data_IF_149221949785
#
_entry.id   IF_149221949785
#
_cell.length_a   1.000
_cell.length_b   1.000
_cell.length_c   1.000
_cell.angle_alpha   90.00
_cell.angle_beta   90.00
_cell.angle_gamma   90.00
#
_symmetry.space_group_name_H-M   'P 1'
#
loop_
_entity.id
_entity.type
_entity.pdbx_description
1 polymer ?
#
# COMPACT_ATOMS: atom_id res chain seq x y z
N UNK A 1 6.49 26.15 -9.91
CA UNK A 1 7.08 26.84 -8.36
C UNK A 1 5.50 27.42 -8.15
N UNK A 2 4.93 27.39 -6.75
CA UNK A 2 4.03 28.42 -6.42
C UNK A 2 4.60 29.82 -5.76
N UNK A 3 3.96 30.56 -5.65
CA UNK A 3 4.20 32.13 -5.17
C UNK A 3 2.91 32.97 -4.82
N UNK A 4 2.62 33.45 -3.74
CA UNK A 4 1.69 33.89 -3.31
C UNK A 4 2.19 35.71 -3.42
N UNK A 5 1.68 36.43 -4.00
CA UNK A 5 1.27 38.07 -3.60
C UNK A 5 0.28 38.51 -3.26
N UNK A 6 0.82 39.43 -1.85
CA UNK A 6 -0.05 40.63 -0.65
C UNK A 6 -0.71 41.00 -1.45
N UNK A 7 -1.76 41.11 -1.09
CA UNK A 7 -2.93 42.12 -1.26
C UNK A 7 -2.48 43.81 -0.99
N UNK A 8 -1.66 44.38 -0.57
CA UNK A 8 -1.50 45.33 -0.35
C UNK A 8 -0.27 46.25 -0.86
N UNK A 9 -0.07 45.16 -2.09
CA UNK A 9 1.58 45.53 -2.99
C UNK A 9 0.64 45.90 -4.09
N UNK A 10 -0.19 47.06 -4.41
CA UNK A 10 -0.88 47.25 -5.35
C UNK A 10 -0.53 48.56 -6.16
N UNK A 11 0.62 49.27 -6.31
CA UNK A 11 1.73 49.42 -6.96
C UNK A 11 2.80 49.27 -7.99
N UNK A 12 2.88 49.35 -9.18
CA UNK A 12 3.46 49.29 -9.89
C UNK A 12 4.84 48.45 -9.46
N UNK A 13 4.61 47.53 -10.29
CA UNK A 13 6.11 46.03 -11.20
C UNK A 13 6.69 45.81 -10.16
N UNK A 14 6.34 45.45 -8.99
CA UNK A 14 7.21 44.96 -7.52
C UNK A 14 6.73 43.33 -7.54
N UNK A 15 7.69 42.27 -8.13
CA UNK A 15 7.40 40.81 -7.75
C UNK A 15 7.53 40.88 -6.79
N UNK A 16 6.85 41.18 -5.25
CA UNK A 16 6.83 41.70 -3.86
C UNK A 16 6.95 40.03 -2.95
N UNK A 17 7.59 39.38 -2.71
CA UNK A 17 7.85 38.54 -1.65
C UNK A 17 7.85 37.06 -2.64
N UNK A 18 9.08 36.83 -3.07
CA UNK A 18 9.23 35.45 -3.02
C UNK A 18 8.91 34.64 -1.57
N UNK A 19 7.52 33.85 -1.68
CA UNK A 19 7.76 33.16 -0.66
C UNK A 19 8.88 31.49 -0.62
N UNK A 20 9.37 32.18 -0.13
CA UNK A 20 11.08 31.15 -0.43
C UNK A 20 10.75 30.12 0.98
N UNK A 21 10.09 28.79 1.31
CA UNK A 21 9.86 28.10 1.89
C UNK A 21 11.71 28.14 2.56
N UNK A 22 11.75 28.13 4.12
CA UNK A 22 12.70 27.71 4.78
C UNK A 22 12.84 26.74 4.54
N UNK A 23 13.41 25.84 3.74
CA UNK A 23 13.34 24.33 3.75
C UNK A 23 13.55 23.93 2.05
N UNK A 24 14.85 22.89 2.23
CA UNK A 24 14.51 22.42 1.00
C UNK A 24 13.47 22.02 0.07
N UNK A 25 13.71 22.39 -1.01
CA UNK A 25 13.21 22.04 -2.79
C UNK A 25 11.85 21.05 -2.90
N UNK A 26 10.73 21.76 -2.65
CA UNK A 26 9.26 21.07 -2.50
C UNK A 26 8.98 19.62 -2.69
N UNK A 27 9.13 19.07 -1.67
CA UNK A 27 8.97 17.19 -2.11
C UNK A 27 8.05 16.74 -3.41
N UNK A 28 8.44 16.36 -4.16
CA UNK A 28 8.06 15.93 -5.12
C UNK A 28 7.29 14.49 -4.17
N UNK A 29 6.35 14.80 -3.71
CA UNK A 29 5.57 13.63 -3.19
C UNK A 29 3.97 13.17 -4.20
N UNK A 30 4.58 12.56 -5.46
CA UNK A 30 3.40 12.70 -5.90
C UNK A 30 1.81 11.98 -6.23
N UNK A 31 2.21 11.20 -4.69
CA UNK A 31 1.02 10.73 -4.17
C UNK A 31 0.02 11.14 -3.29
N UNK A 32 0.50 12.23 -2.34
CA UNK A 32 -0.07 13.09 -1.97
C UNK A 32 -1.76 13.77 -2.35
N UNK A 33 -2.68 13.94 -1.71
CA UNK A 33 -3.68 14.93 -2.19
C UNK A 33 -3.01 15.92 -1.99
N UNK A 34 -3.35 16.86 -3.03
CA UNK A 34 -2.75 18.14 -3.25
C UNK A 34 -2.51 19.53 -1.64
N UNK A 35 -3.90 19.24 -1.09
CA UNK A 35 -4.03 20.12 0.57
C UNK A 35 -3.19 18.99 1.64
N UNK A 36 -2.42 18.24 1.18
CA UNK A 36 -1.89 17.48 2.52
C UNK A 36 -0.23 17.27 1.83
N UNK A 37 -0.13 18.04 1.32
CA UNK A 37 1.22 18.73 0.77
C UNK A 37 1.91 19.88 1.85
N UNK A 38 2.31 19.30 3.12
CA UNK A 38 3.31 19.97 3.89
C UNK A 38 3.76 21.63 3.26
N UNK A 39 3.98 21.91 2.31
CA UNK A 39 4.09 23.33 1.70
C UNK A 39 3.35 24.12 1.27
N UNK A 40 2.35 23.20 0.89
CA UNK A 40 1.02 23.78 0.18
C UNK A 40 -0.11 23.95 1.44
N UNK A 41 -0.08 23.42 2.41
CA UNK A 41 -0.49 24.00 3.64
C UNK A 41 0.12 24.84 4.58
N UNK A 42 0.97 25.09 4.40
CA UNK A 42 1.96 26.23 5.32
C UNK A 42 1.62 27.40 4.04
N UNK A 43 1.96 27.27 3.05
CA UNK A 43 0.89 28.41 2.04
C UNK A 43 -0.22 29.19 2.48
N UNK A 44 -1.20 28.17 2.50
CA UNK A 44 -2.80 28.42 2.85
C UNK A 44 -2.70 28.90 4.25
N UNK A 45 -1.65 28.56 5.46
CA UNK A 45 -2.36 28.56 6.52
C UNK A 45 -1.33 30.10 6.69
N UNK A 46 -0.46 30.92 5.98
CA UNK A 46 0.29 31.93 5.58
C UNK A 46 -1.05 32.92 5.29
N UNK A 47 -1.48 32.46 3.88
CA UNK A 47 -2.15 33.50 3.10
C UNK A 47 -3.08 35.07 3.51
N UNK A 48 -3.52 35.02 3.19
CA UNK A 48 -4.93 36.39 3.73
C UNK A 48 -5.77 36.34 2.59
N UNK A 49 -7.15 36.43 3.62
CA UNK A 49 -8.08 36.95 2.36
C UNK A 49 -7.86 37.90 1.39
N UNK A 50 -7.94 37.75 0.42
CA UNK A 50 -7.31 39.03 -0.94
C UNK A 50 -6.43 38.78 -1.76
N UNK A 51 -5.62 37.67 -0.65
CA UNK A 51 -4.35 37.48 -1.76
C UNK A 51 -4.34 36.48 -2.86
N UNK A 52 -3.05 36.52 -3.61
CA UNK A 52 -3.52 36.50 -4.95
C UNK A 52 -1.97 34.93 -4.95
N UNK A 53 -2.84 33.27 -5.31
CA UNK A 53 -1.55 32.72 -5.22
C UNK A 53 -1.45 32.11 -6.67
N UNK A 54 -0.09 32.45 -7.17
CA UNK A 54 0.69 32.35 -8.50
C UNK A 54 1.21 30.78 -8.72
N UNK A 55 0.71 30.06 -9.11
CA UNK A 55 1.25 29.02 -10.07
C UNK A 55 1.70 28.76 -11.61
N UNK A 56 3.03 28.31 -11.61
CA UNK A 56 3.72 28.16 -12.90
C UNK A 56 2.78 27.25 -13.78
N UNK A 57 2.07 26.54 -13.08
CA UNK A 57 1.32 25.45 -14.05
C UNK A 57 0.48 24.51 -12.99
N UNK A 58 -0.86 24.02 -13.68
CA UNK A 58 -1.77 23.36 -13.05
C UNK A 58 -1.51 21.96 -12.44
N UNK A 59 -1.19 20.97 -13.30
CA UNK A 59 -0.59 19.94 -13.71
C UNK A 59 0.43 19.88 -12.51
N UNK A 60 1.10 20.66 -12.14
CA UNK A 60 2.14 20.35 -11.21
C UNK A 60 1.78 20.44 -9.94
N UNK A 61 1.09 20.51 -9.40
CA UNK A 61 0.32 20.78 -8.33
C UNK A 61 -0.86 19.88 -7.83
N UNK A 62 -1.51 19.12 -9.12
CA UNK A 62 -3.04 18.49 -8.92
C UNK A 62 -2.42 17.42 -10.28
N UNK A 63 -3.15 16.15 -9.33
CA UNK A 63 -2.97 14.85 -10.44
C UNK A 63 -4.05 14.18 -10.85
N UNK A 64 -5.59 14.77 -10.49
CA UNK A 64 -6.64 14.16 -10.91
C UNK A 64 -7.68 15.36 -10.43
N UNK A 65 -8.62 15.24 -11.52
CA UNK A 65 -9.67 16.72 -11.76
C UNK A 65 -10.07 16.62 -10.26
N UNK A 66 -10.81 16.04 -9.52
CA UNK A 66 -11.23 15.57 -7.77
C UNK A 66 -10.34 16.87 -6.96
N UNK A 67 -8.63 16.66 -7.56
CA UNK A 67 -7.99 17.36 -6.48
C UNK A 67 -7.80 18.75 -7.46
N UNK A 68 -8.50 19.23 -8.57
CA UNK A 68 -8.56 20.30 -8.90
C UNK A 68 -9.69 21.60 -8.53
N UNK A 69 -10.62 20.54 -8.45
CA UNK A 69 -11.98 21.14 -7.62
C UNK A 69 -11.88 21.11 -6.12
N UNK A 70 -10.93 20.38 -5.73
CA UNK A 70 -10.69 20.57 -4.31
C UNK A 70 -9.48 21.51 -3.76
N UNK A 71 -8.81 21.92 -4.35
CA UNK A 71 -7.72 23.07 -4.47
C UNK A 71 -8.62 24.11 -4.74
N UNK A 72 -9.75 24.22 -5.41
CA UNK A 72 -10.61 25.69 -6.19
C UNK A 72 -11.38 26.16 -5.31
N UNK A 73 -12.24 24.90 -4.49
CA UNK A 73 -12.82 25.22 -2.93
C UNK A 73 -12.24 25.94 -2.13
N UNK A 74 -11.23 24.74 -1.60
CA UNK A 74 -10.10 25.55 -0.60
C UNK A 74 -9.85 27.48 -0.80
N UNK A 75 -9.43 27.17 -1.46
CA UNK A 75 -8.62 28.87 -2.36
C UNK A 75 -10.23 29.62 -2.18
N UNK A 76 -10.98 29.21 -2.67
CA UNK A 76 -12.48 30.65 -2.47
C UNK A 76 -12.69 30.47 -0.93
N UNK A 77 -13.03 29.49 -0.33
CA UNK A 77 -13.55 29.47 1.06
C UNK A 77 -12.49 30.18 1.85
N UNK A 78 -10.98 30.32 1.88
CA UNK A 78 -10.28 31.24 2.04
C UNK A 78 -9.76 32.44 1.57
N UNK A 79 -10.92 33.00 0.49
CA UNK A 79 -10.98 34.22 -0.39
C UNK A 79 -9.74 34.54 -1.06
N UNK A 80 -9.37 33.38 -1.67
CA UNK A 80 -7.41 33.47 -2.67
C UNK A 80 -7.84 33.72 -3.25
N UNK A 81 -6.96 34.32 -4.73
CA UNK A 81 -7.67 34.58 -5.71
C UNK A 81 -6.44 33.64 -6.40
N UNK A 82 -6.39 32.54 -7.86
CA UNK A 82 -5.84 31.74 -8.20
C UNK A 82 -5.39 32.41 -9.93
N UNK A 83 -3.70 32.66 -9.86
CA UNK A 83 -3.28 32.84 -11.16
C UNK A 83 -2.12 31.68 -12.01
N UNK A 84 -2.51 31.30 -12.98
CA UNK A 84 -1.48 30.08 -13.51
C UNK A 84 -0.95 31.09 -14.75
N UNK A 85 0.55 30.56 -14.72
CA UNK A 85 1.17 31.39 -15.73
C UNK A 85 1.64 30.50 -16.82
N UNK A 86 0.76 29.57 -16.90
CA UNK A 86 1.69 27.99 -17.86
C UNK A 86 0.50 27.38 -18.20
N UNK A 87 0.34 26.86 -19.71
CA UNK A 87 -0.36 26.09 -19.55
C UNK A 87 -1.84 25.73 -20.10
N UNK A 88 -2.79 24.53 -20.27
CA UNK A 88 -4.24 24.88 -20.85
C UNK A 88 -4.92 25.50 -19.74
N UNK A 89 -4.77 25.81 -18.83
CA UNK A 89 -5.14 26.85 -17.62
C UNK A 89 -4.72 28.02 -17.84
N UNK A 90 -3.61 29.22 -18.05
CA UNK A 90 -3.01 29.89 -17.85
C UNK A 90 -3.97 31.33 -18.58
N UNK A 91 -4.89 31.25 -19.40
CA UNK A 91 -5.98 32.11 -19.77
C UNK A 91 -7.44 32.30 -19.31
N UNK A 92 -7.50 31.61 -17.94
CA UNK A 92 -8.91 31.09 -17.77
C UNK A 92 -8.93 31.68 -16.21
N UNK A 93 -10.09 32.27 -16.04
CA UNK A 93 -10.06 32.33 -14.34
C UNK A 93 -11.33 31.34 -13.79
N UNK A 94 -9.92 30.47 -13.40
CA UNK A 94 -10.69 29.51 -12.76
C UNK A 94 -11.74 29.52 -11.31
N UNK A 95 -11.63 30.50 -10.79
CA UNK A 95 -12.20 31.63 -9.24
C UNK A 95 -13.49 31.54 -9.55
N UNK A 96 -13.96 31.96 -10.93
CA UNK A 96 -15.02 32.41 -11.24
C UNK A 96 -16.59 31.87 -10.67
N UNK A 97 -16.61 32.77 -9.71
CA UNK A 97 -18.23 32.09 -8.87
C UNK A 97 -19.54 32.50 -9.07
N UNK A 98 -20.73 32.12 -9.24
CA UNK A 98 -21.95 32.26 -9.13
C UNK A 98 -22.52 33.47 -8.30
N UNK A 99 -22.82 34.63 -8.71
CA UNK A 99 -23.04 35.98 -8.24
C UNK A 99 -23.94 36.15 -7.03
N UNK A 100 -25.14 34.59 -7.11
CA UNK A 100 -26.13 34.54 -5.90
C UNK A 100 -25.69 33.20 -5.02
N UNK A 101 -25.34 32.45 -5.72
CA UNK A 101 -24.69 30.85 -5.04
C UNK A 101 -23.04 30.95 -4.35
N UNK A 102 -22.66 31.25 -4.98
CA UNK A 102 -20.66 31.38 -4.22
C UNK A 102 -20.25 30.10 -4.55
N UNK A 103 -21.48 29.14 -5.89
CA UNK A 103 -20.43 28.35 -5.76
C UNK A 103 -19.65 28.50 -7.46
N UNK A 104 -18.70 27.54 -7.41
CA UNK A 104 -18.22 27.34 -8.82
C UNK A 104 -18.98 27.36 -10.40
N UNK A 105 -18.61 28.21 -10.97
CA UNK A 105 -19.58 28.57 -12.19
C UNK A 105 -19.55 26.95 -13.05
N UNK A 106 -20.76 26.75 -13.67
CA UNK A 106 -20.76 25.50 -14.32
C UNK A 106 -19.95 25.42 -15.60
N UNK A 107 -19.59 26.56 -15.76
CA UNK A 107 -18.43 26.63 -16.70
C UNK A 107 -17.13 26.15 -16.91
N UNK A 108 -16.98 26.85 -15.43
CA UNK A 108 -15.86 26.39 -15.27
C UNK A 108 -15.73 25.29 -14.44
N UNK A 109 -16.37 24.71 -13.91
CA UNK A 109 -16.63 23.02 -13.78
C UNK A 109 -16.28 21.95 -15.04
N UNK A 110 -16.88 22.44 -15.87
CA UNK A 110 -16.90 21.97 -16.97
C UNK A 110 -15.65 22.36 -18.09
N UNK A 111 -15.28 23.42 -17.88
CA UNK A 111 -13.59 23.02 -18.80
C UNK A 111 -12.84 22.64 -18.00
N UNK A 112 -13.08 22.55 -16.56
CA UNK A 112 -11.58 21.94 -15.64
C UNK A 112 -12.09 20.33 -15.81
N UNK A 113 -13.18 19.75 -16.64
CA UNK A 113 -13.92 18.48 -16.15
C UNK A 113 -13.27 18.44 -17.55
N UNK A 114 -13.01 18.71 -18.80
CA UNK A 114 -12.89 18.71 -20.06
C UNK A 114 -11.70 18.64 -20.16
N UNK A 115 -10.69 19.62 -20.32
CA UNK A 115 -9.08 19.67 -19.93
C UNK A 115 -8.38 18.89 -19.41
N UNK A 116 -9.52 18.21 -18.08
CA UNK A 116 -8.82 16.74 -17.35
C UNK A 116 -8.84 15.66 -18.13
N UNK A 117 -10.18 15.62 -18.94
CA UNK A 117 -10.57 14.30 -19.65
C UNK A 117 -9.79 14.30 -20.54
N UNK A 118 -8.88 15.57 -21.19
CA UNK A 118 -8.16 15.93 -22.42
C UNK A 118 -6.99 15.16 -22.18
N UNK A 119 -5.73 15.53 -20.55
CA UNK A 119 -5.23 15.23 -20.07
C UNK A 119 -4.68 13.98 -19.67
N UNK A 120 -5.80 13.04 -19.61
CA UNK A 120 -6.34 11.37 -19.16
C UNK A 120 -6.09 10.61 -20.33
N UNK A 121 -6.29 11.22 -21.45
CA UNK A 121 -6.28 10.52 -22.61
C UNK A 121 -5.22 10.78 -23.25
N UNK A 122 -5.01 11.69 -23.65
CA UNK A 122 -3.60 12.09 -23.81
C UNK A 122 -2.17 11.07 -22.99
N UNK A 123 -2.19 10.99 -21.90
CA UNK A 123 -1.52 10.04 -21.12
C UNK A 123 -1.58 8.66 -21.73
N UNK A 124 -2.81 8.40 -21.24
CA UNK A 124 -2.81 6.96 -21.58
C UNK A 124 -2.84 6.30 -23.33
N UNK A 125 -2.73 6.88 -24.14
CA UNK A 125 -2.15 7.53 -25.35
C UNK A 125 -0.58 7.26 -25.37
N UNK A 126 0.39 7.90 -24.92
CA UNK A 126 1.49 7.91 -24.00
C UNK A 126 1.96 6.62 -23.70
N UNK A 127 1.22 5.87 -23.02
CA UNK A 127 1.32 4.33 -22.27
C UNK A 127 1.28 3.52 -23.45
N UNK A 128 0.33 3.42 -24.27
CA UNK A 128 -0.15 2.61 -25.22
C UNK A 128 0.99 2.80 -26.33
N UNK A 129 1.30 3.87 -26.56
CA UNK A 129 2.71 3.73 -27.66
C UNK A 129 3.72 3.31 -26.94
N UNK A 130 4.13 3.19 -25.53
CA UNK A 130 5.10 2.98 -24.26
C UNK A 130 4.98 1.69 -24.66
N UNK A 131 3.63 0.83 -24.23
CA UNK A 131 3.89 -0.37 -24.47
C UNK A 131 3.78 -0.88 -25.95
N UNK A 132 3.48 -0.41 -27.27
CA UNK A 132 4.10 -1.03 -27.97
C UNK A 132 5.14 -1.26 -28.52
N UNK A 133 6.02 -0.41 -27.95
CA UNK A 133 7.72 -0.11 -28.13
C UNK A 133 8.19 -0.83 -27.32
N UNK A 134 7.72 -1.12 -26.05
CA UNK A 134 8.34 -2.28 -25.10
C UNK A 134 8.18 -3.80 -25.82
N UNK A 135 6.98 -3.95 -26.73
CA UNK A 135 6.45 -5.24 -27.06
C UNK A 135 7.33 -4.81 -28.48
N UNK A 136 7.78 -4.49 -28.99
CA UNK A 136 8.65 -4.37 -30.11
C UNK A 136 10.17 -4.98 -29.88
N UNK A 137 10.67 -4.24 -28.62
CA UNK A 137 11.87 -4.15 -28.31
C UNK A 137 12.05 -5.90 -27.76
N UNK A 138 11.37 -6.30 -26.87
CA UNK A 138 10.82 -7.72 -26.48
C UNK A 138 10.96 -9.01 -28.29
N UNK A 139 10.17 -8.64 -28.86
CA UNK A 139 10.34 -8.96 -29.80
C UNK A 139 11.68 -9.47 -30.66
N UNK A 140 12.69 -8.13 -30.64
CA UNK A 140 13.78 -8.15 -31.04
C UNK A 140 14.79 -9.01 -29.76
N UNK A 141 14.34 -9.42 -28.75
CA UNK A 141 14.81 -10.05 -27.80
C UNK A 141 16.02 -9.24 -26.40
N UNK A 142 15.26 -7.82 -26.99
CA UNK A 142 15.92 -6.71 -25.75
C UNK A 142 14.69 -6.89 -24.31
N UNK A 143 15.14 -7.43 -23.56
CA UNK A 143 14.79 -7.94 -21.91
C UNK A 143 15.13 -6.51 -21.43
N UNK A 144 14.36 -5.79 -20.85
CA UNK A 144 13.89 -4.33 -19.85
C UNK A 144 14.57 -4.80 -18.59
N UNK A 145 14.64 -3.83 -17.71
CA UNK A 145 14.68 -3.77 -16.23
C UNK A 145 15.94 -3.73 -15.70
N UNK A 146 16.78 -4.12 -14.91
CA UNK A 146 17.79 -3.75 -14.26
C UNK A 146 18.82 -4.78 -14.71
N UNK A 147 20.06 -4.75 -14.81
CA UNK A 147 20.79 -6.02 -15.55
C UNK A 147 21.15 -6.73 -14.36
N UNK A 148 20.70 -8.26 -14.65
CA UNK A 148 21.33 -9.46 -13.45
C UNK A 148 22.76 -8.54 -12.78
N UNK A 149 23.18 -9.31 -11.10
CA UNK A 149 24.10 -8.41 -10.99
C UNK A 149 25.00 -9.43 -10.85
N UNK A 150 24.94 -10.66 -11.50
CA UNK A 150 25.74 -11.48 -12.07
C UNK A 150 26.15 -11.45 -13.63
N UNK A 151 26.88 -11.17 -13.67
CA UNK A 151 26.78 -10.95 -15.70
C UNK A 151 27.08 -12.20 -16.66
N UNK A 152 26.39 -12.32 -17.64
CA UNK A 152 26.22 -13.43 -18.49
C UNK A 152 27.68 -14.26 -17.72
N UNK A 153 28.83 -14.02 -18.83
CA UNK A 153 30.38 -14.13 -19.04
C UNK A 153 30.42 -15.04 -17.36
N UNK A 154 30.05 -14.69 -16.21
CA UNK A 154 30.13 -15.22 -14.76
C UNK A 154 29.82 -16.68 -14.69
N UNK A 155 27.85 -16.17 -15.01
CA UNK A 155 27.07 -17.26 -14.53
C UNK A 155 26.98 -18.21 -14.69
N UNK A 156 27.85 -18.91 -15.79
CA UNK A 156 28.31 -20.58 -16.29
C UNK A 156 29.49 -20.99 -14.86
N UNK A 157 30.32 -20.12 -14.55
CA UNK A 157 31.48 -20.39 -13.69
C UNK A 157 30.64 -19.95 -12.15
N UNK A 158 29.67 -19.66 -12.22
CA UNK A 158 29.18 -19.85 -11.05
C UNK A 158 28.14 -21.11 -10.93
N UNK A 159 27.33 -21.40 -12.01
CA UNK A 159 26.78 -22.51 -12.14
C UNK A 159 27.65 -23.80 -11.63
N UNK A 160 29.15 -23.98 -12.67
CA UNK A 160 29.97 -25.06 -12.01
C UNK A 160 30.57 -25.11 -11.04
N UNK A 161 30.58 -24.22 -10.91
CA UNK A 161 30.96 -24.06 -9.26
C UNK A 161 30.32 -24.29 -7.76
N UNK A 162 28.97 -23.93 -8.41
CA UNK A 162 27.94 -25.00 -7.19
C UNK A 162 27.91 -26.26 -7.25
N UNK A 163 27.85 -26.90 -8.89
CA UNK A 163 27.60 -27.82 -8.90
C UNK A 163 28.38 -29.01 -8.11
N UNK A 164 29.79 -28.50 -8.29
CA UNK A 164 31.06 -28.96 -7.63
C UNK A 164 30.70 -28.97 -5.86
N UNK A 165 29.73 -28.35 -5.42
CA UNK A 165 29.54 -28.33 -4.18
C UNK A 165 29.84 -27.31 -3.45
N UNK A 166 30.04 -26.08 -4.34
CA UNK A 166 30.54 -24.62 -3.23
C UNK A 166 29.32 -24.20 -3.08
N UNK A 167 29.45 -23.60 -1.52
CA UNK A 167 27.74 -23.10 -0.63
C UNK A 167 27.78 -21.75 -1.10
N UNK A 168 26.53 -21.45 -1.59
CA UNK A 168 26.15 -19.82 -2.11
C UNK A 168 26.72 -18.85 -1.23
N UNK A 169 27.14 -19.14 -0.18
CA UNK A 169 27.66 -18.21 1.03
C UNK A 169 29.25 -17.53 0.25
N UNK A 170 30.03 -18.82 0.00
CA UNK A 170 31.46 -18.69 -0.83
C UNK A 170 31.81 -18.30 -2.03
N UNK A 171 30.19 -18.42 -2.89
CA UNK A 171 30.59 -17.55 -4.32
C UNK A 171 29.61 -16.27 -4.15
N UNK A 172 28.67 -15.42 -3.31
CA UNK A 172 28.69 -14.79 -2.99
C UNK A 172 29.59 -13.89 -2.86
N UNK A 173 30.37 -14.19 -2.11
CA UNK A 173 32.03 -13.65 -1.73
C UNK A 173 32.82 -13.24 -2.52
N UNK A 174 33.30 -14.09 -3.62
CA UNK A 174 33.78 -14.68 -4.55
C UNK A 174 34.01 -13.51 -5.66
N UNK A 175 32.43 -13.78 -5.83
CA UNK A 175 31.99 -12.54 -7.05
C UNK A 175 31.82 -10.87 -6.02
N UNK A 176 31.77 -10.44 -5.21
CA UNK A 176 31.34 -9.55 -4.53
C UNK A 176 29.84 -9.35 -4.90
N UNK A 177 28.92 -10.07 -4.40
CA UNK A 177 27.75 -10.10 -5.21
C UNK A 177 26.66 -10.22 -3.64
N UNK A 178 25.08 -9.67 -3.32
CA UNK A 178 24.71 -10.55 -2.46
C UNK A 178 24.75 -12.28 -2.94
N UNK A 179 23.69 -12.51 -1.67
CA UNK A 179 23.53 -14.03 -1.62
C UNK A 179 22.42 -14.44 -2.66
N UNK A 180 21.96 -13.11 -2.42
CA UNK A 180 20.30 -13.35 -3.27
C UNK A 180 21.38 -13.46 -4.76
N UNK A 181 21.71 -12.78 -5.26
CA UNK A 181 22.12 -12.17 -6.30
C UNK A 181 22.51 -14.03 -7.03
N UNK A 182 23.23 -14.62 -6.20
CA UNK A 182 23.74 -16.13 -6.70
C UNK A 182 22.44 -16.85 -6.70
N UNK A 183 21.50 -16.76 -5.76
CA UNK A 183 20.67 -17.77 -5.46
C UNK A 183 19.51 -17.48 -6.73
N UNK A 184 19.75 -16.45 -7.19
CA UNK A 184 18.93 -16.05 -8.70
C UNK A 184 19.51 -16.42 -9.87
N UNK A 185 21.32 -16.40 -9.90
CA UNK A 185 21.96 -17.32 -10.50
C UNK A 185 21.70 -18.78 -10.74
N UNK A 186 21.70 -19.02 -9.97
CA UNK A 186 21.63 -21.01 -9.65
C UNK A 186 20.15 -21.56 -9.32
N UNK A 187 19.05 -20.43 -9.41
CA UNK A 187 17.94 -20.70 -9.13
C UNK A 187 17.21 -21.87 -9.73
N UNK A 188 17.78 -22.54 -10.83
CA UNK A 188 17.03 -24.07 -11.44
C UNK A 188 18.06 -24.68 -11.03
N UNK A 189 18.96 -24.73 -10.45
CA UNK A 189 19.44 -25.83 -10.07
C UNK A 189 19.85 -26.01 -8.23
N UNK A 190 19.12 -25.01 -7.56
CA UNK A 190 18.59 -24.96 -6.08
C UNK A 190 17.59 -26.48 -6.14
N UNK A 191 17.86 -27.39 -5.13
CA UNK A 191 16.92 -28.58 -5.15
C UNK A 191 15.49 -27.74 -4.45
N UNK A 192 14.67 -27.41 -5.17
CA UNK A 192 13.29 -26.89 -4.83
C UNK A 192 13.11 -28.01 -3.16
N UNK A 193 13.09 -27.26 -2.14
CA UNK A 193 13.31 -27.89 -0.84
C UNK A 193 12.82 -29.32 -1.18
N UNK A 194 13.00 -30.34 -1.05
CA UNK A 194 12.69 -32.27 -1.12
C UNK A 194 11.58 -31.77 -0.61
N UNK A 195 10.63 -32.42 -1.43
CA UNK A 195 9.05 -32.81 -0.95
C UNK A 195 9.77 -33.71 0.22
N UNK A 196 9.52 -33.56 1.78
CA UNK A 196 10.19 -34.27 2.66
C UNK A 196 10.02 -35.72 2.78
N UNK A 197 10.50 -36.66 2.26
CA UNK A 197 10.88 -37.75 2.91
C UNK A 197 9.24 -39.03 2.49
N UNK A 198 8.70 -39.51 1.67
CA UNK A 198 8.32 -40.70 2.00
C UNK A 198 8.24 -41.85 2.94
N UNK A 199 7.33 -40.87 3.77
CA UNK A 199 6.98 -41.98 4.88
C UNK A 199 6.66 -41.90 6.05
N UNK A 200 6.61 -40.65 6.46
CA UNK A 200 6.11 -40.43 7.99
C UNK A 200 4.97 -39.14 7.59
N UNK A 201 3.53 -39.22 8.07
CA UNK A 201 2.70 -37.89 7.49
C UNK A 201 2.96 -37.20 8.77
N UNK A 202 4.09 -36.02 8.44
CA UNK A 202 4.09 -34.49 9.16
C UNK A 202 2.59 -34.11 9.07
N UNK A 203 1.97 -34.22 10.32
CA UNK A 203 0.93 -33.86 10.28
C UNK A 203 0.70 -32.09 10.05
N UNK A 204 0.62 -31.55 9.24
CA UNK A 204 0.07 -29.96 8.72
C UNK A 204 -0.10 -29.39 10.36
N UNK A 205 0.26 -28.43 10.64
CA UNK A 205 -0.06 -27.79 11.72
C UNK A 205 -1.16 -26.86 11.10
N UNK A 206 -2.79 -26.44 11.67
CA UNK A 206 -3.64 -25.66 11.07
C UNK A 206 -3.62 -24.87 12.44
N UNK A 207 -4.42 -23.51 11.76
CA UNK A 207 -4.45 -22.59 12.68
C UNK A 207 -5.85 -22.45 12.50
N UNK A 208 -6.74 -22.42 13.87
CA UNK A 208 -8.13 -22.02 13.86
C UNK A 208 -8.27 -20.75 15.24
N UNK A 209 -8.62 -20.20 14.87
CA UNK A 209 -9.63 -18.79 16.09
C UNK A 209 -10.46 -19.95 16.99
N UNK A 210 -10.20 -19.77 18.06
CA UNK A 210 -11.08 -20.10 19.26
C UNK A 210 -11.84 -19.12 20.14
N UNK A 211 -13.27 -19.23 20.12
CA UNK A 211 -13.64 -18.58 20.87
C UNK A 211 -13.46 -18.39 22.09
N UNK A 212 -13.42 -17.22 22.82
CA UNK A 212 -13.08 -16.74 24.31
C UNK A 212 -13.73 -17.51 25.85
N UNK A 213 -14.80 -17.78 25.21
CA UNK A 213 -15.24 -18.90 26.33
C UNK A 213 -14.45 -20.27 26.60
N UNK A 214 -14.55 -20.71 25.20
CA UNK A 214 -13.67 -22.09 25.21
C UNK A 214 -12.15 -21.73 25.54
N UNK A 215 -11.32 -20.97 25.11
CA UNK A 215 -9.96 -20.74 25.40
C UNK A 215 -10.16 -20.11 27.12
N UNK A 216 -11.06 -19.41 28.15
CA UNK A 216 -11.10 -19.33 29.41
C UNK A 216 -11.18 -20.93 29.87
N UNK A 217 -11.59 -21.48 29.53
CA UNK A 217 -12.03 -22.83 29.90
C UNK A 217 -10.97 -23.67 30.12
N UNK A 218 -10.67 -23.80 29.05
CA UNK A 218 -9.43 -24.29 28.61
C UNK A 218 -7.98 -24.06 29.50
N UNK A 219 -7.47 -22.72 29.67
CA UNK A 219 -6.70 -22.07 30.57
C UNK A 219 -6.90 -22.80 32.14
N UNK A 220 -8.17 -22.94 32.59
CA UNK A 220 -8.46 -23.38 33.60
C UNK A 220 -8.02 -25.25 33.51
N UNK A 221 -8.27 -25.96 32.44
CA UNK A 221 -8.41 -27.63 32.36
C UNK A 221 -6.57 -27.95 32.45
N UNK A 222 -6.52 -29.37 32.59
CA UNK A 222 -5.89 -29.96 32.72
C UNK A 222 -5.09 -30.22 31.36
N UNK A 223 -4.27 -29.85 31.08
CA UNK A 223 -3.82 -30.26 29.80
C UNK A 223 -2.78 -30.65 29.43
N UNK A 224 -2.29 -31.18 28.67
CA UNK A 224 -1.20 -31.81 28.04
C UNK A 224 0.06 -30.45 27.61
N UNK A 225 1.32 -30.53 27.83
CA UNK A 225 2.37 -29.70 27.54
C UNK A 225 2.33 -29.28 26.55
N UNK A 226 1.68 -29.80 25.24
CA UNK A 226 2.03 -29.91 24.07
C UNK A 226 0.82 -28.92 23.43
N UNK A 227 -0.60 -29.19 24.06
CA UNK A 227 -1.60 -28.40 24.03
C UNK A 227 -1.48 -27.00 24.49
N UNK A 228 -0.98 -27.37 25.81
CA UNK A 228 -0.54 -25.74 26.44
C UNK A 228 0.20 -24.79 25.80
N UNK A 229 1.46 -25.38 24.64
CA UNK A 229 1.88 -24.64 24.30
C UNK A 229 1.04 -24.03 22.54
N UNK A 230 0.00 -24.82 22.44
CA UNK A 230 -0.28 -24.61 21.07
C UNK A 230 -1.57 -23.30 21.56
N UNK A 231 -1.65 -22.51 22.66
CA UNK A 231 -2.24 -21.86 22.92
C UNK A 231 -2.01 -20.37 22.96
N UNK A 232 -1.99 -19.33 21.76
CA UNK A 232 -1.88 -17.48 21.84
C UNK A 232 -2.26 -16.67 22.79
N UNK A 233 -1.92 -15.74 23.06
CA UNK A 233 -1.96 -15.01 24.41
C UNK A 233 -2.70 -13.84 23.17
N UNK A 234 -4.15 -13.64 23.85
CA UNK A 234 -5.16 -12.84 23.46
C UNK A 234 -6.76 -13.24 23.63
N UNK A 235 -7.78 -11.91 23.44
CA UNK A 235 -9.14 -12.31 23.53
C UNK A 235 -9.68 -12.77 22.66
N UNK A 236 -9.30 -13.53 21.47
CA UNK A 236 -9.53 -14.43 20.47
C UNK A 236 -8.84 -14.96 20.63
N UNK A 237 -8.54 -16.39 20.88
CA UNK A 237 -7.19 -17.31 21.01
C UNK A 237 -6.69 -17.88 19.98
N UNK A 238 -5.91 -17.80 19.25
CA UNK A 238 -5.43 -18.49 17.73
C UNK A 238 -4.72 -19.89 18.61
N UNK A 239 -5.21 -20.91 17.89
CA UNK A 239 -4.72 -22.03 18.19
C UNK A 239 -3.94 -22.82 16.64
N UNK A 240 -2.62 -22.30 17.21
CA UNK A 240 -1.88 -23.55 15.88
C UNK A 240 -1.14 -25.04 16.64
N UNK A 241 -2.16 -25.81 16.01
CA UNK A 241 -1.72 -27.46 16.16
C UNK A 241 -2.27 -28.16 15.16
N UNK A 242 -1.88 -29.47 15.21
CA UNK A 242 -2.27 -30.76 14.51
C UNK A 242 -3.73 -30.95 14.64
N UNK A 243 -4.77 -31.29 13.61
CA UNK A 243 -6.08 -31.55 13.64
C UNK A 243 -6.10 -32.69 14.62
N UNK A 244 -5.19 -33.68 15.35
CA UNK A 244 -5.51 -34.26 16.41
C UNK A 244 -5.64 -33.77 17.46
N UNK A 245 -4.75 -32.81 17.77
CA UNK A 245 -4.45 -31.48 19.40
C UNK A 245 -5.72 -30.58 19.44
N UNK A 246 -6.37 -30.71 17.77
CA UNK A 246 -7.72 -29.75 17.77
C UNK A 246 -8.70 -30.60 18.49
N UNK A 247 -9.22 -31.66 18.03
CA UNK A 247 -9.88 -32.90 18.49
C UNK A 247 -10.14 -33.08 20.20
N UNK A 248 -8.48 -33.09 20.70
CA UNK A 248 -8.59 -32.86 21.77
C UNK A 248 -8.84 -32.19 22.50
N UNK A 249 -8.51 -30.69 22.56
CA UNK A 249 -9.24 -29.58 23.65
C UNK A 249 -10.82 -29.62 22.80
N UNK A 250 -11.37 -30.19 21.88
CA UNK A 250 -12.92 -29.77 21.56
C UNK A 250 -13.49 -30.74 22.88
N UNK A 251 -12.86 -32.34 22.94
CA UNK A 251 -12.89 -33.07 24.13
C UNK A 251 -12.80 -32.54 25.67
N UNK A 252 -12.21 -31.82 25.64
CA UNK A 252 -12.08 -31.41 27.09
C UNK A 252 -13.05 -30.11 27.10
N UNK A 253 -13.52 -29.72 26.25
CA UNK A 253 -14.62 -28.36 26.21
C UNK A 253 -15.36 -29.64 26.52
N UNK A 254 -16.37 -30.78 26.33
CA UNK A 254 -17.52 -31.60 26.60
C UNK A 254 -18.18 -31.08 27.68
N UNK A 255 -17.83 -30.90 28.65
CA UNK A 255 -18.53 -29.85 30.02
C UNK A 255 -19.10 -28.46 30.00
N UNK A 256 -18.55 -28.01 28.72
CA UNK A 256 -19.39 -26.50 28.56
C UNK A 256 -20.53 -26.99 27.88
N UNK A 257 -21.43 -27.97 27.25
CA UNK A 257 -22.80 -28.53 27.15
C UNK A 257 -23.77 -28.38 28.15
N UNK A 258 -23.16 -28.45 29.82
CA UNK A 258 -24.03 -29.09 31.22
C UNK A 258 -23.41 -30.10 31.27
N UNK A 259 -23.18 -30.42 32.70
CA UNK A 259 -23.36 -31.38 33.18
C UNK A 259 -24.60 -32.86 33.70
N UNK A 260 -24.82 -33.52 33.70
CA UNK A 260 -26.11 -34.06 33.80
C UNK A 260 -26.65 -33.81 35.32
N UNK A 261 -27.67 -32.34 35.05
CA UNK A 261 -28.27 -32.30 36.75
C UNK A 261 -27.96 -30.80 36.83
N UNK A 262 -27.08 -29.72 35.90
CA UNK A 262 -26.42 -28.28 35.84
C UNK A 262 -27.49 -27.90 34.83
N UNK A 263 -27.90 -26.56 34.55
CA UNK A 263 -28.25 -25.83 33.46
C UNK A 263 -27.03 -25.08 32.90
N UNK A 264 -26.92 -25.61 31.46
CA UNK A 264 -25.36 -24.85 30.82
C UNK A 264 -25.49 -23.62 30.28
N UNK A 265 -24.90 -23.11 30.16
CA UNK A 265 -24.84 -21.50 30.43
C UNK A 265 -24.99 -21.66 28.37
N UNK A 266 -26.03 -21.00 28.00
CA UNK A 266 -26.25 -20.73 26.77
C UNK A 266 -25.35 -20.16 25.90
N UNK A 267 -24.24 -19.19 26.22
CA UNK A 267 -23.35 -18.84 25.84
C UNK A 267 -22.01 -19.58 25.16
N UNK A 268 -21.91 -21.01 26.74
CA UNK A 268 -20.63 -21.67 26.82
C UNK A 268 -20.87 -22.58 25.62
N UNK A 269 -22.07 -22.94 25.09
CA UNK A 269 -22.52 -24.27 24.32
C UNK A 269 -22.95 -23.18 23.12
N UNK A 270 -23.26 -21.92 22.65
CA UNK A 270 -23.14 -21.47 21.63
C UNK A 270 -21.40 -21.65 20.69
N UNK A 271 -20.26 -21.19 22.32
CA UNK A 271 -18.92 -20.94 21.81
C UNK A 271 -18.23 -22.01 21.58
N UNK A 272 -18.50 -23.49 21.86
CA UNK A 272 -18.11 -24.71 21.97
C UNK A 272 -18.70 -25.23 20.38
N UNK A 273 -20.07 -25.08 20.12
CA UNK A 273 -20.48 -25.42 18.85
C UNK A 273 -19.64 -24.46 17.83
N UNK A 274 -19.65 -23.41 17.96
CA UNK A 274 -18.52 -22.52 17.12
C UNK A 274 -17.28 -23.38 16.56
N UNK A 275 -16.41 -23.42 17.80
CA UNK A 275 -15.62 -24.00 17.62
C UNK A 275 -15.47 -25.65 17.05
N UNK A 276 -16.36 -26.12 17.61
CA UNK A 276 -16.46 -27.73 16.91
C UNK A 276 -16.82 -28.18 15.22
N UNK A 277 -17.55 -26.44 14.78
CA UNK A 277 -17.85 -26.89 13.16
C UNK A 277 -16.35 -26.51 12.72
N UNK A 278 -15.45 -25.75 13.28
CA UNK A 278 -14.29 -25.32 12.60
C UNK A 278 -13.42 -26.36 12.77
N UNK A 279 -13.38 -27.19 14.04
CA UNK A 279 -12.24 -28.13 13.98
C UNK A 279 -13.52 -29.18 13.08
N UNK A 280 -14.19 -29.70 12.21
CA UNK A 280 -14.70 -30.86 11.46
C UNK A 280 -14.50 -30.18 10.09
N UNK A 281 -14.69 -29.05 10.26
CA UNK A 281 -14.42 -28.24 8.58
C UNK A 281 -12.74 -28.40 8.26
N UNK A 282 -11.75 -29.19 9.32
CA UNK A 282 -10.20 -29.63 9.01
C UNK A 282 -10.45 -30.91 8.28
N UNK A 283 -11.61 -31.79 8.06
CA UNK A 283 -11.82 -33.10 7.58
C UNK A 283 -12.60 -33.08 6.23
N UNK A 284 -12.82 -31.77 5.78
CA UNK A 284 -13.25 -32.11 4.32
C UNK A 284 -12.19 -31.68 3.68
#
# INVERSE_FOLDING_TARGET
MINLTDSRCTEAGAVAGLWRPRGRRAERGGRLHPLERPKFGELLTYARPGDTVHISEMFRLVRGTGHILDVLDVLHRDRLALRIHDGAFSAMDLTARHPRTGELLSTVKFMVQTLAAAGELQRDLQRELTYDGLRAAEAKGNKGGRRPAVPTDKTDAVRTAYLEGRSIAALARDHDVSRGAIRTAVADLLPEYTAVDAGTPAELLVVLDMPGKVADFLRAADLAPVERTALDQGYTLRVSATPMVHRRLLAHCQPLDGAPGTSAIPAQRKARREYANRVNDLGE
#
